data_IF_460213920705
#
_entry.id   IF_460213920705
#
_cell.length_a   1.000
_cell.length_b   1.000
_cell.length_c   1.000
_cell.angle_alpha   90.00
_cell.angle_beta   90.00
_cell.angle_gamma   90.00
#
_symmetry.space_group_name_H-M   'P 1'
#
loop_
_entity.id
_entity.type
_entity.pdbx_description
1 polymer ?
#
# COMPACT_ATOMS: atom_id res chain seq x y z
N UNK A 1 -9.09 -29.54 -10.07
CA UNK A 1 -9.40 -28.70 -9.14
C UNK A 1 -8.50 -28.37 -8.71
N UNK A 2 -8.41 -26.88 -8.02
CA UNK A 2 -7.28 -26.46 -7.33
C UNK A 2 -7.46 -27.12 -5.84
N UNK A 3 -6.48 -27.80 -5.02
CA UNK A 3 -6.43 -28.26 -4.01
C UNK A 3 -5.92 -26.91 -2.58
N UNK A 4 -7.23 -26.73 -2.07
CA UNK A 4 -7.30 -25.34 -1.12
C UNK A 4 -7.67 -26.19 0.23
N UNK A 5 -6.47 -26.70 0.43
CA UNK A 5 -6.18 -27.39 1.44
C UNK A 5 -6.05 -25.96 3.02
N UNK A 6 -5.94 -25.31 2.42
CA UNK A 6 -5.41 -23.71 3.81
C UNK A 6 -6.68 -23.68 4.18
N UNK A 7 -7.66 -23.25 3.24
CA UNK A 7 -8.85 -22.62 3.71
C UNK A 7 -9.54 -23.53 5.04
N UNK A 8 -9.72 -24.54 4.82
CA UNK A 8 -10.13 -25.60 5.85
C UNK A 8 -9.55 -25.31 7.42
N UNK A 9 -7.91 -25.14 6.75
CA UNK A 9 -7.22 -24.59 8.54
C UNK A 9 -7.47 -23.35 8.95
N UNK A 10 -7.56 -22.58 7.78
CA UNK A 10 -7.64 -21.09 7.84
C UNK A 10 -9.33 -20.84 8.67
N UNK A 11 -10.20 -21.38 8.34
CA UNK A 11 -11.64 -21.45 8.89
C UNK A 11 -11.34 -21.84 10.04
N UNK A 12 -11.14 -23.00 10.94
CA UNK A 12 -11.24 -23.64 11.82
C UNK A 12 -10.42 -22.33 13.07
N UNK A 13 -9.36 -21.69 12.19
CA UNK A 13 -8.99 -20.65 13.11
C UNK A 13 -9.79 -19.36 13.04
N UNK A 14 -10.15 -18.82 12.20
CA UNK A 14 -11.54 -18.04 12.53
C UNK A 14 -12.44 -18.30 13.59
N UNK A 15 -12.86 -19.45 13.10
CA UNK A 15 -13.78 -20.10 13.84
C UNK A 15 -13.43 -20.10 15.47
N UNK A 16 -12.00 -20.87 15.80
CA UNK A 16 -11.75 -20.98 17.16
C UNK A 16 -11.65 -19.63 17.98
N UNK A 17 -10.86 -18.28 17.39
CA UNK A 17 -10.55 -17.00 17.69
C UNK A 17 -11.88 -16.44 18.05
N UNK A 18 -13.13 -16.57 17.01
CA UNK A 18 -14.04 -15.85 17.19
C UNK A 18 -14.94 -16.49 18.32
N UNK A 19 -15.09 -18.12 18.21
CA UNK A 19 -15.76 -18.45 19.38
C UNK A 19 -14.71 -18.28 21.19
N UNK A 20 -13.91 -18.07 20.74
CA UNK A 20 -12.97 -17.70 22.33
C UNK A 20 -13.32 -16.32 22.57
N UNK A 21 -13.15 -15.29 21.49
CA UNK A 21 -14.04 -14.08 21.84
C UNK A 21 -15.16 -13.87 22.30
N UNK A 22 -15.88 -14.84 22.51
CA UNK A 22 -17.28 -14.70 22.61
C UNK A 22 -17.37 -15.10 23.89
N UNK A 23 -16.73 -16.10 24.97
CA UNK A 23 -16.45 -16.21 26.06
C UNK A 23 -17.06 -15.42 27.06
N UNK A 24 -18.05 -15.53 28.27
CA UNK A 24 -17.94 -14.61 29.17
C UNK A 24 -16.74 -14.65 30.45
N UNK A 25 -16.44 -12.99 30.56
CA UNK A 25 -15.60 -13.01 31.73
C UNK A 25 -14.31 -12.63 30.95
N UNK A 26 -14.19 -12.80 29.40
CA UNK A 26 -12.76 -12.68 29.26
C UNK A 26 -12.54 -11.23 29.26
N UNK A 27 -11.37 -10.78 29.57
CA UNK A 27 -10.76 -9.59 29.44
C UNK A 27 -10.49 -8.92 28.30
N UNK A 28 -10.72 -7.39 28.05
CA UNK A 28 -11.44 -6.93 27.26
C UNK A 28 -10.38 -6.58 26.12
N UNK A 29 -8.69 -6.53 26.45
CA UNK A 29 -7.45 -6.57 25.71
C UNK A 29 -7.84 -7.99 25.37
N UNK A 30 -7.91 -9.24 25.45
CA UNK A 30 -7.91 -10.64 25.00
C UNK A 30 -9.23 -10.60 23.95
N UNK A 31 -10.30 -9.98 24.50
CA UNK A 31 -11.52 -9.83 23.41
C UNK A 31 -10.79 -9.27 21.74
N UNK A 32 -10.37 -8.08 21.96
CA UNK A 32 -10.18 -7.54 21.27
C UNK A 32 -9.12 -8.11 20.25
N UNK A 33 -8.05 -8.68 21.06
CA UNK A 33 -6.97 -9.47 20.11
C UNK A 33 -7.62 -10.47 19.13
N UNK A 34 -8.68 -11.46 19.76
CA UNK A 34 -9.48 -12.41 18.80
C UNK A 34 -10.61 -12.02 18.12
N UNK A 35 -10.96 -10.87 18.87
CA UNK A 35 -11.55 -10.05 17.03
C UNK A 35 -10.87 -9.75 15.78
N UNK A 36 -9.22 -8.80 16.34
CA UNK A 36 -8.44 -8.89 15.15
C UNK A 36 -7.98 -9.97 14.44
N UNK A 37 -7.74 -10.58 15.12
CA UNK A 37 -7.14 -12.22 14.55
C UNK A 37 -8.41 -12.98 14.12
N UNK A 38 -9.29 -12.55 14.32
CA UNK A 38 -10.85 -13.73 13.27
C UNK A 38 -11.07 -12.82 12.48
N UNK A 39 -11.12 -11.33 11.87
CA UNK A 39 -10.91 -10.73 11.29
C UNK A 39 -9.58 -10.66 9.99
N UNK A 40 -8.97 -10.61 10.40
CA UNK A 40 -7.28 -10.47 9.88
C UNK A 40 -7.79 -12.27 9.26
N UNK A 41 -7.80 -13.48 9.48
CA UNK A 41 -7.87 -14.44 9.07
C UNK A 41 -9.57 -14.61 8.27
N UNK A 42 -10.27 -14.65 8.44
CA UNK A 42 -11.43 -13.85 7.58
C UNK A 42 -11.08 -13.07 6.49
N UNK A 43 -10.55 -11.70 6.64
CA UNK A 43 -10.18 -11.24 5.17
C UNK A 43 -9.04 -12.07 4.28
N UNK A 44 -8.13 -12.98 4.56
CA UNK A 44 -7.33 -13.81 4.04
C UNK A 44 -8.27 -14.85 3.37
N UNK A 45 -9.50 -15.13 4.08
CA UNK A 45 -10.69 -16.44 3.21
C UNK A 45 -11.33 -15.94 2.39
N UNK A 46 -11.78 -14.03 2.69
CA UNK A 46 -12.88 -13.56 1.54
C UNK A 46 -12.11 -13.41 0.07
N UNK A 47 -10.27 -12.98 0.18
CA UNK A 47 -10.36 -13.00 -1.13
C UNK A 47 -10.37 -14.19 -2.09
N UNK A 48 -10.42 -15.60 -1.75
CA UNK A 48 -10.30 -16.51 -2.03
C UNK A 48 -11.58 -16.94 -2.87
N UNK A 49 -12.50 -15.85 -2.04
CA UNK A 49 -14.17 -16.74 -2.58
C UNK A 49 -14.59 -15.31 -3.32
N UNK A 50 -14.15 -13.83 -3.27
CA UNK A 50 -14.75 -12.87 -3.78
C UNK A 50 -13.86 -11.93 -4.45
N UNK A 51 -14.03 -11.34 -5.33
CA UNK A 51 -13.07 -10.34 -6.08
C UNK A 51 -14.42 -9.34 -6.52
N UNK A 52 -13.14 -8.24 -6.13
CA UNK A 52 -14.07 -6.71 -6.52
C UNK A 52 -14.65 -6.97 -7.96
N UNK A 53 -15.44 -6.24 -8.58
CA UNK A 53 -15.63 -5.99 -9.70
C UNK A 53 -15.10 -5.00 -10.11
N UNK A 54 -15.35 -4.92 -12.04
CA UNK A 54 -14.41 -3.75 -11.69
C UNK A 54 -12.85 -3.25 -11.73
N UNK A 55 -12.57 -4.35 -10.81
CA UNK A 55 -10.68 -4.32 -10.67
C UNK A 55 -9.59 -5.14 -11.63
N UNK A 56 -8.55 -4.52 -11.49
CA UNK A 56 -7.94 -4.85 -12.87
C UNK A 56 -7.56 -6.86 -12.21
N UNK A 57 -8.31 -7.85 -12.00
CA UNK A 57 -8.49 -8.65 -11.45
C UNK A 57 -8.15 -8.99 -10.23
N UNK A 58 -8.61 -10.36 -10.01
CA UNK A 58 -7.90 -10.68 -8.18
C UNK A 58 -7.28 -10.32 -7.59
N UNK A 59 -5.60 -10.34 -8.39
CA UNK A 59 -4.65 -10.00 -7.85
C UNK A 59 -4.31 -8.45 -7.00
N UNK A 60 -5.44 -7.72 -7.91
CA UNK A 60 -5.35 -6.17 -7.05
C UNK A 60 -6.26 -6.39 -6.11
N UNK A 61 -7.23 -7.24 -6.16
CA UNK A 61 -8.42 -7.29 -4.48
C UNK A 61 -7.24 -7.79 -3.70
N UNK A 62 -6.46 -9.09 -3.82
CA UNK A 62 -5.78 -9.64 -2.79
C UNK A 62 -4.78 -8.56 -2.43
N UNK A 63 -4.28 -7.60 -3.01
CA UNK A 63 -3.40 -6.90 -2.57
C UNK A 63 -3.65 -6.00 -1.99
N UNK A 64 -4.81 -5.05 -2.24
CA UNK A 64 -5.13 -4.06 -1.29
C UNK A 64 -5.94 -4.91 -0.23
N UNK A 65 -6.61 -6.43 0.34
CA UNK A 65 -6.95 -6.89 1.24
C UNK A 65 -6.18 -7.30 2.47
N UNK A 66 -4.71 -7.71 1.53
CA UNK A 66 -4.00 -8.23 2.80
C UNK A 66 -2.68 -7.00 2.75
N UNK A 67 -2.81 -5.85 2.74
CA UNK A 67 -2.68 -4.81 3.25
C UNK A 67 -3.11 -4.26 4.69
N UNK A 68 -4.13 -4.57 4.47
CA UNK A 68 -5.17 -4.67 5.79
C UNK A 68 -5.23 -5.78 6.90
N UNK A 69 -5.21 -7.23 6.26
CA UNK A 69 -4.66 -8.39 7.08
C UNK A 69 -3.06 -8.24 7.90
N UNK A 70 -1.97 -7.62 7.08
CA UNK A 70 -0.39 -7.56 7.38
C UNK A 70 -0.70 -5.96 8.36
N UNK A 71 -1.12 -5.34 8.25
CA UNK A 71 -1.60 -4.27 9.76
C UNK A 71 -2.15 -4.75 10.95
N UNK A 72 -3.46 -5.68 10.77
CA UNK A 72 -3.76 -6.13 12.08
C UNK A 72 -3.48 -7.37 12.76
N UNK A 73 -2.94 -7.80 11.66
CA UNK A 73 -1.58 -9.18 12.02
C UNK A 73 -0.36 -8.82 12.71
N UNK A 74 -0.02 -7.42 12.23
CA UNK A 74 1.34 -6.73 13.03
C UNK A 74 1.24 -6.31 14.03
N UNK A 75 0.13 -5.39 14.55
CA UNK A 75 -0.75 -5.11 15.69
C UNK A 75 -0.52 -6.47 16.92
N UNK A 76 -1.74 -7.36 16.35
CA UNK A 76 -1.81 -8.94 17.26
C UNK A 76 -0.32 -9.04 17.49
N UNK A 77 0.53 -9.25 16.83
CA UNK A 77 1.74 -9.84 16.82
C UNK A 77 2.64 -9.38 17.79
N UNK A 78 2.66 -8.10 18.00
CA UNK A 78 3.21 -7.20 19.00
C UNK A 78 3.03 -7.27 20.56
N UNK A 79 1.68 -7.47 20.64
CA UNK A 79 0.30 -7.51 22.23
C UNK A 79 0.73 -8.89 22.37
N UNK A 80 0.78 -9.86 21.28
CA UNK A 80 0.77 -11.37 22.09
C UNK A 80 2.07 -11.95 21.97
N UNK A 81 3.11 -11.21 21.38
CA UNK A 81 4.78 -11.53 21.91
C UNK A 81 5.08 -11.07 23.34
N UNK A 82 4.22 -10.06 23.65
CA UNK A 82 4.21 -10.11 24.95
C UNK A 82 3.76 -10.99 26.02
N UNK A 83 2.66 -11.25 25.71
CA UNK A 83 2.12 -12.30 26.20
C UNK A 83 2.65 -13.24 26.60
N UNK A 84 2.93 -13.79 25.47
CA UNK A 84 3.43 -15.40 25.70
C UNK A 84 4.40 -15.14 26.10
N UNK A 85 5.88 -14.05 26.29
CA UNK A 85 6.97 -13.61 26.96
C UNK A 85 6.70 -13.47 28.37
N UNK A 86 5.37 -13.17 29.11
CA UNK A 86 4.96 -13.27 30.33
C UNK A 86 4.39 -14.28 30.75
N UNK A 87 3.86 -15.44 29.58
CA UNK A 87 3.54 -16.35 30.26
C UNK A 87 4.40 -17.43 30.15
N UNK A 88 5.63 -17.67 29.70
CA UNK A 88 6.88 -18.71 29.81
C UNK A 88 8.09 -17.93 30.72
N UNK A 89 8.07 -16.63 31.23
CA UNK A 89 9.68 -15.95 31.62
C UNK A 89 10.11 -16.76 32.66
N UNK A 90 9.05 -17.77 33.46
CA UNK A 90 9.50 -18.84 34.03
C UNK A 90 10.43 -20.01 34.05
N UNK A 91 9.92 -20.22 32.43
CA UNK A 91 10.45 -21.58 32.01
C UNK A 91 11.60 -21.48 30.96
N UNK A 92 12.63 -21.15 31.64
CA UNK A 92 13.91 -20.74 30.85
C UNK A 92 14.31 -21.38 29.63
N UNK A 93 13.93 -22.70 29.43
CA UNK A 93 14.96 -23.21 28.01
C UNK A 93 13.68 -22.80 27.08
N UNK A 94 12.16 -22.69 27.72
CA UNK A 94 10.89 -22.17 26.25
C UNK A 94 11.30 -21.13 25.83
N UNK A 95 11.88 -19.91 27.12
CA UNK A 95 11.66 -18.64 27.14
C UNK A 95 13.34 -18.74 25.58
N UNK A 96 14.09 -19.51 26.02
CA UNK A 96 15.22 -18.79 25.32
C UNK A 96 14.95 -19.78 23.75
N UNK A 97 14.48 -20.66 24.07
CA UNK A 97 14.31 -21.16 22.35
C UNK A 97 12.97 -20.24 21.92
N UNK A 98 12.07 -19.96 22.44
CA UNK A 98 10.95 -18.78 21.82
C UNK A 98 11.72 -16.84 21.48
N UNK A 99 12.81 -16.99 22.27
CA UNK A 99 13.43 -15.51 22.20
C UNK A 99 14.21 -15.66 20.93
N UNK A 100 14.89 -17.14 20.30
CA UNK A 100 16.03 -16.91 19.32
C UNK A 100 14.56 -17.07 18.36
N UNK A 101 13.36 -18.04 18.59
CA UNK A 101 13.11 -17.75 17.31
C UNK A 101 12.25 -16.76 16.61
N UNK A 102 12.19 -15.99 18.00
CA UNK A 102 11.14 -14.57 17.53
C UNK A 102 12.21 -13.55 16.95
N UNK A 103 13.84 -13.83 17.84
CA UNK A 103 14.93 -12.76 16.96
C UNK A 103 15.17 -12.92 15.51
N UNK A 104 15.14 -14.76 15.18
CA UNK A 104 15.61 -15.00 14.05
C UNK A 104 14.28 -14.62 12.68
N UNK A 105 13.20 -14.32 13.44
CA UNK A 105 12.02 -13.96 12.75
C UNK A 105 12.01 -12.30 12.06
N UNK A 106 12.32 -11.81 13.10
CA UNK A 106 12.61 -10.12 13.64
C UNK A 106 14.21 -9.70 12.09
N UNK A 107 15.04 -10.65 12.80
CA UNK A 107 15.95 -10.31 12.02
C UNK A 107 15.41 -10.60 10.01
N UNK A 108 15.01 -11.92 9.71
CA UNK A 108 14.51 -12.60 8.82
C UNK A 108 14.12 -11.28 7.55
N UNK A 109 12.60 -10.68 9.10
CA UNK A 109 11.93 -9.87 8.04
C UNK A 109 12.76 -8.39 8.09
N UNK A 110 13.96 -7.89 8.86
CA UNK A 110 14.53 -6.86 8.51
C UNK A 110 15.60 -6.73 7.14
N UNK A 111 15.78 -7.92 6.86
CA UNK A 111 16.56 -8.53 5.95
C UNK A 111 15.80 -7.36 4.54
N UNK A 112 14.70 -7.39 4.35
CA UNK A 112 14.32 -6.98 3.08
C UNK A 112 14.00 -5.12 3.09
N UNK A 113 13.52 -4.59 4.40
CA UNK A 113 13.75 -3.03 4.26
C UNK A 113 15.05 -2.53 4.23
N UNK A 114 16.33 -3.38 5.04
CA UNK A 114 17.65 -3.01 4.75
C UNK A 114 18.34 -3.08 3.59
N UNK A 115 18.09 -4.05 2.92
CA UNK A 115 18.54 -4.49 1.53
C UNK A 115 17.89 -3.71 0.52
N UNK A 116 16.76 -3.86 0.51
CA UNK A 116 16.20 -3.00 -0.75
C UNK A 116 16.16 -1.50 -0.50
N UNK A 117 16.14 -1.24 0.92
CA UNK A 117 15.92 0.44 0.91
C UNK A 117 17.14 1.21 0.10
N UNK A 118 18.48 1.09 0.29
CA UNK A 118 19.10 0.96 -0.43
C UNK A 118 19.14 1.12 -1.85
N UNK A 119 18.57 -0.32 -2.38
CA UNK A 119 18.11 -0.03 -4.12
C UNK A 119 17.65 0.40 -4.36
N UNK A 120 15.90 0.38 -3.72
CA UNK A 120 15.14 1.56 -4.21
C UNK A 120 15.69 2.88 -4.51
N UNK A 121 16.64 3.81 -3.70
CA UNK A 121 16.82 4.55 -2.99
C UNK A 121 17.72 5.01 -4.52
N UNK A 122 18.91 4.38 -4.29
CA UNK A 122 19.61 4.41 -6.21
C UNK A 122 18.87 4.32 -7.54
N UNK A 123 17.90 3.46 -7.12
CA UNK A 123 17.29 3.48 -8.40
C UNK A 123 16.03 4.54 -8.86
N UNK A 124 15.72 4.86 -7.36
CA UNK A 124 14.33 5.35 -7.82
C UNK A 124 14.63 7.46 -7.67
N UNK A 125 15.87 7.30 -6.95
CA UNK A 125 15.93 8.90 -6.49
C UNK A 125 17.55 9.27 -7.06
N UNK A 126 17.10 10.38 -7.83
CA UNK A 126 18.15 11.50 -8.39
C UNK A 126 19.39 12.03 -7.27
N UNK A 127 20.26 11.27 -7.88
CA UNK A 127 21.96 11.94 -6.68
C UNK A 127 21.47 13.28 -6.39
N UNK A 128 21.39 14.19 -7.88
CA UNK A 128 21.61 15.51 -7.45
C UNK A 128 20.21 16.33 -6.52
N UNK A 129 19.24 15.76 -6.27
CA UNK A 129 18.08 16.04 -5.62
C UNK A 129 18.51 16.26 -3.70
N UNK A 130 18.13 17.42 -3.55
CA UNK A 130 18.19 17.78 -2.25
C UNK A 130 17.55 16.38 -1.43
N UNK A 131 18.03 16.55 -0.51
CA UNK A 131 17.43 15.41 0.76
C UNK A 131 16.71 16.38 1.75
N UNK A 132 14.86 16.70 1.26
CA UNK A 132 13.70 17.27 2.07
C UNK A 132 12.97 16.53 2.08
N UNK A 133 12.04 17.05 2.97
CA UNK A 133 10.19 16.50 3.26
C UNK A 133 9.36 17.23 1.66
N UNK A 134 10.07 18.27 0.99
CA UNK A 134 9.59 18.78 -0.20
C UNK A 134 9.71 17.90 -0.76
N UNK A 135 7.97 16.98 -1.53
CA UNK A 135 7.64 16.27 -2.29
C UNK A 135 7.81 16.51 -3.86
N UNK A 136 8.72 18.05 -3.96
CA UNK A 136 8.87 18.49 -5.41
C UNK A 136 9.95 19.27 -5.31
N UNK A 137 11.10 18.66 -4.85
CA UNK A 137 12.30 19.21 -4.61
C UNK A 137 13.18 18.61 -5.48
N UNK A 138 12.37 17.28 -5.84
CA UNK A 138 13.55 16.28 -6.87
C UNK A 138 13.44 16.85 -8.53
N UNK A 139 12.13 17.38 -9.21
CA UNK A 139 11.60 18.11 -10.37
C UNK A 139 12.61 19.02 -11.15
N UNK A 140 13.88 19.79 -10.44
CA UNK A 140 14.64 20.03 -11.31
C UNK A 140 15.87 19.39 -11.60
N UNK A 141 16.07 18.58 -10.61
CA UNK A 141 17.24 17.82 -10.91
C UNK A 141 16.88 16.38 -12.16
N UNK A 142 15.25 16.19 -12.52
CA UNK A 142 15.14 15.04 -13.34
C UNK A 142 14.66 15.44 -14.52
N UNK A 143 14.70 14.62 -15.25
CA UNK A 143 14.05 14.54 -16.86
C UNK A 143 12.84 13.07 -16.40
N UNK A 144 12.32 13.55 -17.21
CA UNK A 144 10.86 11.82 -17.11
C UNK A 144 11.05 11.24 -18.84
N UNK A 145 11.62 10.05 -18.60
CA UNK A 145 11.85 9.39 -19.83
C UNK A 145 10.31 8.68 -20.19
N UNK A 146 9.95 8.76 -21.70
CA UNK A 146 8.81 8.47 -22.40
C UNK A 146 9.56 6.63 -22.85
N UNK A 147 8.50 6.29 -23.31
CA UNK A 147 8.73 4.82 -24.20
C UNK A 147 9.27 4.93 -25.20
N UNK A 148 9.41 6.13 -26.25
CA UNK A 148 9.94 6.79 -27.36
C UNK A 148 11.12 7.15 -26.85
N UNK A 149 12.09 7.27 -25.87
CA UNK A 149 13.22 7.74 -25.88
C UNK A 149 13.10 9.34 -25.91
N UNK A 150 11.92 9.97 -25.67
CA UNK A 150 11.71 11.07 -25.31
C UNK A 150 11.91 11.65 -24.23
N UNK A 151 13.15 12.83 -23.62
CA UNK A 151 12.97 13.13 -22.55
C UNK A 151 11.97 14.52 -22.03
N UNK A 152 11.55 14.24 -20.89
CA UNK A 152 10.52 16.16 -20.52
C UNK A 152 11.67 16.32 -19.31
N UNK A 153 12.21 17.79 -19.59
CA UNK A 153 12.57 18.11 -17.95
C UNK A 153 11.55 18.82 -17.66
N UNK A 154 11.97 18.18 -15.81
CA UNK A 154 10.70 18.61 -14.86
C UNK A 154 11.09 19.64 -14.11
N UNK A 155 12.20 20.20 -15.02
CA UNK A 155 12.30 22.08 -14.05
C UNK A 155 11.32 23.06 -14.22
N UNK A 156 10.63 22.85 -15.71
CA UNK A 156 9.50 23.76 -16.16
C UNK A 156 8.68 23.81 -15.69
N UNK A 157 8.11 22.63 -15.28
CA UNK A 157 7.20 22.20 -14.79
C UNK A 157 6.98 22.27 -12.95
N UNK A 158 8.02 22.12 -12.59
CA UNK A 158 8.24 22.89 -11.21
C UNK A 158 8.21 24.52 -11.01
N UNK A 159 8.97 25.21 -12.09
CA UNK A 159 8.96 26.45 -11.74
C UNK A 159 7.06 27.31 -11.94
N UNK A 160 6.37 26.55 -13.20
CA UNK A 160 5.11 26.82 -13.32
C UNK A 160 4.09 26.36 -12.76
N UNK A 161 4.40 25.49 -11.75
CA UNK A 161 3.71 24.92 -10.27
C UNK A 161 4.17 25.92 -9.03
N UNK A 162 5.11 25.95 -9.54
CA UNK A 162 5.16 26.92 -7.79
C UNK A 162 5.12 28.77 -8.00
N UNK A 163 5.00 28.61 -9.32
CA UNK A 163 4.15 30.26 -9.86
C UNK A 163 2.73 30.28 -9.58
N UNK A 164 2.11 28.69 -10.41
CA UNK A 164 0.68 28.78 -9.77
C UNK A 164 0.26 28.95 -8.18
N UNK A 165 1.36 28.04 -7.36
CA UNK A 165 1.04 28.09 -5.81
C UNK A 165 0.64 29.13 -5.51
N UNK A 166 1.93 30.15 -5.90
CA UNK A 166 1.68 31.21 -5.07
C UNK A 166 1.00 32.44 -5.56
N UNK A 167 0.45 32.41 -6.87
CA UNK A 167 0.27 33.38 -7.47
C UNK A 167 -1.72 33.13 -7.84
N UNK A 168 -1.79 32.00 -7.97
CA UNK A 168 -3.56 31.82 -8.06
C UNK A 168 -4.14 31.53 -6.42
N UNK A 169 -5.13 32.23 -6.57
CA UNK A 169 -6.57 32.22 -5.12
C UNK A 169 -7.38 31.53 -5.45
N UNK A 170 -8.23 30.80 -4.82
CA UNK A 170 -9.00 29.82 -4.80
C UNK A 170 -8.84 28.75 -5.74
N UNK A 171 -9.75 28.21 -6.24
CA UNK A 171 -10.01 27.11 -6.97
C UNK A 171 -10.43 26.96 -8.61
N UNK A 172 -9.67 27.55 -9.22
CA UNK A 172 -10.23 27.25 -10.81
C UNK A 172 -9.94 26.23 -11.05
N UNK A 173 -10.65 26.25 -12.26
CA UNK A 173 -10.63 24.67 -13.43
C UNK A 173 -9.26 24.97 -14.20
N UNK A 174 -8.37 24.15 -14.17
CA UNK A 174 -7.45 24.41 -15.04
C UNK A 174 -7.45 23.39 -16.56
N UNK A 175 -7.10 23.42 -17.73
CA UNK A 175 -6.41 22.64 -18.41
C UNK A 175 -5.10 22.49 -19.08
N UNK A 176 -5.11 21.31 -18.68
CA UNK A 176 -2.95 20.70 -19.19
C UNK A 176 -3.34 19.93 -20.33
N UNK A 177 -2.66 19.03 -21.19
CA UNK A 177 -1.80 19.00 -22.00
C UNK A 177 -2.47 17.82 -21.35
N UNK A 178 -3.24 16.42 -22.28
CA UNK A 178 -3.84 15.27 -22.14
C UNK A 178 -3.38 14.76 -23.11
N UNK A 179 -2.39 13.20 -22.78
CA UNK A 179 -2.46 12.32 -23.71
C UNK A 179 -3.17 11.75 -24.07
N UNK A 180 -3.86 11.51 -25.29
CA UNK A 180 -4.56 10.87 -26.40
C UNK A 180 -3.72 8.97 -26.25
N UNK A 181 -4.63 8.42 -26.34
CA UNK A 181 -4.34 6.66 -26.51
C UNK A 181 -3.64 6.79 -27.80
N UNK A 182 -3.06 6.82 -28.81
CA UNK A 182 -2.01 6.94 -29.51
C UNK A 182 -0.81 6.31 -29.95
N UNK A 183 -0.80 5.04 -29.08
CA UNK A 183 0.34 4.47 -28.60
C UNK A 183 1.29 4.80 -27.80
N UNK A 184 1.94 6.11 -27.75
CA UNK A 184 2.96 6.72 -27.05
C UNK A 184 2.55 7.08 -25.89
N UNK A 185 1.76 7.53 -25.03
CA UNK A 185 1.65 7.42 -23.33
C UNK A 185 0.75 6.92 -23.05
N UNK A 186 1.12 6.23 -21.81
CA UNK A 186 0.11 5.02 -21.01
C UNK A 186 -0.63 6.39 -20.88
N UNK A 187 -2.00 6.40 -20.74
CA UNK A 187 -3.23 7.01 -19.90
C UNK A 187 -3.33 6.82 -18.72
N UNK A 188 -2.92 5.58 -18.10
CA UNK A 188 -2.99 4.85 -17.00
C UNK A 188 -1.58 4.85 -15.67
N UNK A 189 -0.39 5.37 -16.91
CA UNK A 189 0.47 5.72 -15.88
C UNK A 189 2.10 7.18 -16.42
N UNK A 190 0.88 7.90 -17.21
CA UNK A 190 1.52 8.92 -17.94
C UNK A 190 1.63 10.40 -16.94
N UNK A 191 2.97 11.09 -17.45
CA UNK A 191 3.45 12.42 -16.29
C UNK A 191 2.18 13.45 -16.66
N UNK A 192 1.38 13.13 -17.73
CA UNK A 192 -0.05 13.78 -17.67
C UNK A 192 -1.01 14.06 -16.28
N UNK A 193 -1.37 15.11 -16.00
CA UNK A 193 -2.44 15.56 -15.07
C UNK A 193 -1.38 16.09 -13.70
N UNK A 194 0.21 16.37 -13.87
CA UNK A 194 0.68 16.73 -13.02
C UNK A 194 1.03 18.03 -12.32
N UNK A 195 0.24 18.87 -13.17
CA UNK A 195 -0.18 20.21 -12.34
C UNK A 195 -1.05 20.03 -12.00
N UNK A 196 -2.23 19.22 -11.95
CA UNK A 196 -2.95 19.53 -10.87
C UNK A 196 -2.51 18.51 -9.71
N UNK A 197 -2.10 17.55 -9.94
CA UNK A 197 -1.81 16.91 -8.54
C UNK A 197 -0.58 17.38 -7.68
N UNK A 198 0.09 18.55 -8.23
CA UNK A 198 0.75 19.38 -7.36
C UNK A 198 0.51 20.59 -6.96
N UNK A 199 -0.49 20.90 -7.41
CA UNK A 199 -1.02 22.15 -7.44
C UNK A 199 -2.30 22.25 -6.38
N UNK A 200 -3.02 20.80 -6.56
CA UNK A 200 -4.75 20.49 -5.88
C UNK A 200 -5.67 21.00 -6.36
N UNK A 201 -4.92 21.86 -7.65
CA UNK A 201 -6.36 22.68 -8.55
C UNK A 201 -6.88 21.24 -8.94
N UNK A 202 -8.63 21.84 -9.75
CA UNK A 202 -9.16 20.63 -10.30
C UNK A 202 -9.02 20.72 -11.91
N UNK A 203 -8.95 19.88 -12.91
CA UNK A 203 -8.74 19.89 -14.31
C UNK A 203 -9.75 19.45 -14.85
N UNK A 204 -10.26 19.64 -15.88
CA UNK A 204 -11.24 19.39 -16.77
C UNK A 204 -11.17 17.71 -16.93
N UNK A 205 -10.11 17.37 -17.81
CA UNK A 205 -9.28 15.79 -17.47
C UNK A 205 -8.33 15.62 -16.65
N UNK A 206 -9.31 14.47 -16.16
CA UNK A 206 -7.72 13.70 -15.60
C UNK A 206 -7.22 12.49 -16.83
N UNK A 207 -6.81 10.93 -15.80
CA UNK A 207 -6.21 9.92 -16.48
C UNK A 207 -7.59 9.69 -17.14
N UNK A 208 -7.35 9.50 -18.58
CA UNK A 208 -8.43 8.84 -19.17
C UNK A 208 -9.24 7.46 -18.98
N UNK A 209 -7.97 6.52 -19.06
CA UNK A 209 -8.51 5.21 -18.66
C UNK A 209 -8.57 5.41 -16.75
N UNK A 210 -8.39 5.78 -15.67
CA UNK A 210 -8.76 6.28 -14.53
C UNK A 210 -10.11 6.29 -14.50
N UNK A 211 -10.62 7.28 -15.66
CA UNK A 211 -12.02 7.94 -15.50
C UNK A 211 -12.63 7.07 -15.94
N UNK A 212 -12.71 6.24 -17.21
CA UNK A 212 -13.19 5.00 -17.63
C UNK A 212 -13.66 4.10 -16.59
N UNK A 213 -12.43 3.45 -15.98
CA UNK A 213 -12.40 2.06 -14.77
C UNK A 213 -13.22 2.86 -13.92
N UNK A 214 -13.03 4.29 -13.03
CA UNK A 214 -14.01 4.33 -12.13
C UNK A 214 -15.64 4.89 -12.53
N UNK A 215 -16.00 5.37 -13.75
CA UNK A 215 -17.19 5.39 -14.35
C UNK A 215 -17.69 4.37 -15.41
N UNK A 216 -17.93 3.01 -14.95
CA UNK A 216 -17.93 1.98 -15.84
C UNK A 216 -19.15 2.10 -16.52
N UNK A 217 -19.70 2.87 -15.86
CA UNK A 217 -21.19 3.18 -16.77
C UNK A 217 -21.54 3.92 -17.93
N UNK A 218 -20.61 4.38 -18.07
CA UNK A 218 -20.29 5.33 -19.27
C UNK A 218 -20.10 4.94 -20.62
N UNK A 219 -21.44 4.38 -21.41
CA UNK A 219 -20.79 4.11 -22.70
C UNK A 219 -19.48 4.45 -23.51
N UNK A 220 -18.93 3.60 -24.33
CA UNK A 220 -17.45 4.69 -24.47
C UNK A 220 -17.66 4.85 -26.22
#
# INVERSE_FOLDING_TARGET
AKNYWIAPFVLTLVVASGLLGLRPHLPAARRIVLILISAALGLTLFVEIFVLDGDIGRMNTVFKIYMQVWLLLSVVGGVTAVWVYQAIKDKKRVRQVWQIALGALVFAALLYPLLATPAKWAIRMSKEAPHTLDGMAFMPYVEYGDTNNSTIPLGYDYEAIRWMQRNISGSPVIVEGHSHNNGNFSPYRSITNRIAMYTGLPAIVGWDWHQRQQRATLPG
#
